data_IF_532504951206
#
_entry.id   IF_532504951206
#
_cell.length_a   1.000
_cell.length_b   1.000
_cell.length_c   1.000
_cell.angle_alpha   90.00
_cell.angle_beta   90.00
_cell.angle_gamma   90.00
#
_symmetry.space_group_name_H-M   'P 1'
#
loop_
_entity.id
_entity.type
_entity.pdbx_description
1 polymer ?
#
# COMPACT_ATOMS: atom_id res chain seq x y z
N UNK A 1 -6.97 13.16 22.49
CA UNK A 1 -6.68 14.61 21.95
C UNK A 1 -5.42 14.24 21.00
N UNK A 2 -4.73 14.58 19.69
CA UNK A 2 -3.95 14.38 18.85
C UNK A 2 -3.72 15.65 18.25
N UNK A 3 -2.23 16.22 18.06
CA UNK A 3 -1.76 17.26 17.29
C UNK A 3 -1.41 17.21 16.13
N UNK A 4 -1.71 17.83 14.93
CA UNK A 4 -0.63 17.46 13.60
C UNK A 4 -0.11 18.37 13.34
N UNK A 5 1.60 17.51 13.14
CA UNK A 5 2.61 18.25 12.91
C UNK A 5 3.12 18.41 11.55
N UNK A 6 3.19 19.00 10.44
CA UNK A 6 3.83 19.22 9.58
C UNK A 6 5.03 19.81 8.98
N UNK A 7 6.01 18.92 8.41
CA UNK A 7 7.55 19.04 7.94
C UNK A 7 7.41 18.99 6.58
N UNK A 8 7.86 20.32 6.20
CA UNK A 8 8.07 20.45 5.11
C UNK A 8 9.79 20.85 4.81
N UNK A 9 10.10 20.04 3.99
CA UNK A 9 11.55 20.74 3.12
C UNK A 9 11.49 21.16 1.82
N UNK A 10 12.35 21.76 2.16
CA UNK A 10 12.68 23.07 0.94
C UNK A 10 13.87 22.69 0.10
N UNK A 11 14.68 21.86 0.53
CA UNK A 11 15.85 21.70 -0.43
C UNK A 11 15.38 21.41 -2.00
N UNK A 12 16.76 21.25 -2.66
CA UNK A 12 16.84 21.26 -4.44
C UNK A 12 16.44 19.74 -4.46
N UNK A 13 15.64 19.54 -5.55
CA UNK A 13 14.95 17.83 -5.25
C UNK A 13 16.47 17.06 -6.95
N UNK A 14 16.73 17.76 -6.93
CA UNK A 14 18.55 17.20 -7.81
C UNK A 14 19.17 16.56 -6.68
N UNK A 15 19.26 16.83 -5.18
CA UNK A 15 19.67 16.07 -4.25
C UNK A 15 18.77 14.63 -3.79
N UNK A 16 17.43 14.80 -4.36
CA UNK A 16 16.59 14.01 -3.49
C UNK A 16 16.69 12.28 -4.40
N UNK A 17 17.61 12.38 -5.36
CA UNK A 17 17.53 10.61 -5.88
C UNK A 17 18.52 9.69 -4.59
N UNK A 18 19.09 10.69 -3.61
CA UNK A 18 19.34 9.76 -2.51
C UNK A 18 17.82 9.77 -1.66
N UNK A 19 16.89 10.52 -1.69
CA UNK A 19 16.17 11.04 -0.46
C UNK A 19 14.91 10.24 -0.92
N UNK A 20 14.57 9.54 -1.54
CA UNK A 20 13.76 8.53 -1.84
C UNK A 20 13.83 7.13 -0.62
N UNK A 21 15.31 6.41 -1.01
CA UNK A 21 15.89 5.90 0.04
C UNK A 21 15.58 6.15 2.06
N UNK A 22 15.56 7.46 1.82
CA UNK A 22 15.60 8.01 3.07
C UNK A 22 14.16 8.28 3.72
N UNK A 23 12.90 8.27 2.33
CA UNK A 23 11.77 8.48 3.37
C UNK A 23 11.13 7.30 4.14
N UNK A 24 11.43 6.29 3.62
CA UNK A 24 11.36 4.94 4.44
C UNK A 24 12.05 4.87 5.77
N UNK A 25 13.62 5.19 5.87
CA UNK A 25 13.64 5.07 6.94
C UNK A 25 13.35 6.17 7.72
N UNK A 26 13.11 7.64 7.07
CA UNK A 26 12.55 8.85 7.92
C UNK A 26 11.25 8.81 8.72
N UNK A 27 10.22 7.89 7.93
CA UNK A 27 9.06 7.58 8.25
C UNK A 27 8.87 6.83 9.28
N UNK A 28 10.30 5.45 9.66
CA UNK A 28 10.29 4.94 10.51
C UNK A 28 11.07 5.34 11.97
N UNK A 29 11.80 6.09 11.41
CA UNK A 29 12.19 7.03 12.67
C UNK A 29 11.07 7.78 13.56
N UNK A 30 10.33 8.71 12.45
CA UNK A 30 9.69 9.45 12.79
C UNK A 30 8.13 8.39 13.69
N UNK A 31 7.70 7.64 13.09
CA UNK A 31 7.53 6.41 14.04
C UNK A 31 7.96 6.20 15.66
N UNK A 32 9.09 5.61 15.41
CA UNK A 32 10.37 5.63 16.68
C UNK A 32 10.17 6.68 17.41
N UNK A 33 10.10 7.83 17.31
CA UNK A 33 10.34 8.91 18.15
C UNK A 33 8.31 9.47 18.66
N UNK A 34 7.44 8.61 17.92
CA UNK A 34 6.22 8.85 18.90
C UNK A 34 5.09 9.32 17.74
N UNK A 35 5.56 9.80 16.61
CA UNK A 35 4.35 9.52 15.54
C UNK A 35 3.46 8.59 15.80
N UNK A 36 1.97 9.02 15.35
CA UNK A 36 1.00 7.90 15.52
C UNK A 36 0.71 7.40 14.34
N UNK A 37 0.29 8.76 13.06
CA UNK A 37 0.40 8.06 11.85
C UNK A 37 1.55 9.30 11.38
N UNK A 38 1.73 9.25 9.66
CA UNK A 38 2.87 9.52 8.83
C UNK A 38 2.17 9.53 7.78
N UNK A 39 2.23 10.56 7.22
CA UNK A 39 1.64 10.60 5.44
C UNK A 39 2.90 11.52 4.92
N UNK A 40 3.13 11.24 3.30
CA UNK A 40 3.67 12.49 3.28
C UNK A 40 3.05 12.81 1.18
N UNK A 41 3.48 13.55 1.14
CA UNK A 41 3.07 14.37 -0.42
C UNK A 41 4.24 15.41 -1.08
N UNK A 42 4.50 15.02 -2.13
CA UNK A 42 4.83 15.72 -2.92
C UNK A 42 4.78 16.91 -3.26
N UNK A 43 4.68 18.64 -3.31
CA UNK A 43 4.08 19.23 -3.46
C UNK A 43 4.46 19.50 -4.94
N UNK A 44 3.22 20.10 -5.54
CA UNK A 44 3.30 20.37 -6.94
C UNK A 44 3.73 22.33 -7.33
N UNK A 45 4.40 22.66 -7.68
CA UNK A 45 4.59 24.08 -8.48
C UNK A 45 3.53 24.77 -8.19
N UNK A 46 2.52 24.66 -8.62
CA UNK A 46 1.12 25.61 -8.31
C UNK A 46 0.15 25.41 -7.71
N UNK A 47 0.36 24.97 -6.35
CA UNK A 47 -0.30 24.46 -5.33
C UNK A 47 0.12 25.76 -4.14
N UNK A 48 -1.12 26.56 -3.72
CA UNK A 48 -1.17 28.00 -2.93
C UNK A 48 -1.02 27.09 -1.46
N UNK A 49 0.36 27.16 -1.05
CA UNK A 49 1.00 26.81 0.48
C UNK A 49 0.64 28.11 1.84
N UNK A 50 0.13 29.17 1.18
CA UNK A 50 0.04 30.12 1.97
C UNK A 50 -0.67 29.92 3.21
N UNK A 51 -1.58 29.02 3.07
CA UNK A 51 -2.37 28.36 4.30
C UNK A 51 -1.63 27.20 5.38
N UNK A 52 -0.60 26.80 5.08
CA UNK A 52 0.08 25.60 5.69
C UNK A 52 1.56 25.80 6.00
N UNK A 53 2.29 26.64 5.29
CA UNK A 53 3.75 26.76 5.68
C UNK A 53 3.70 28.34 5.52
N UNK A 54 4.81 29.01 6.27
CA UNK A 54 5.12 30.78 6.32
C UNK A 54 5.90 31.25 5.42
N UNK A 55 6.73 29.90 3.95
CA UNK A 55 8.11 30.41 3.79
C UNK A 55 7.92 29.56 1.98
N UNK A 56 8.67 29.74 1.77
CA UNK A 56 9.52 29.38 0.23
C UNK A 56 9.09 28.02 0.19
N UNK A 57 8.32 27.43 -1.05
CA UNK A 57 7.92 26.40 -1.14
C UNK A 57 8.42 25.11 -0.89
N UNK A 58 7.77 24.38 -0.30
CA UNK A 58 8.75 22.94 -0.16
C UNK A 58 8.46 21.75 -0.71
N UNK A 59 9.01 21.29 -1.25
CA UNK A 59 9.21 19.99 -1.95
C UNK A 59 8.59 19.04 -1.75
N UNK A 60 8.40 18.63 -0.33
CA UNK A 60 8.24 17.39 0.24
C UNK A 60 7.38 17.79 1.36
N UNK A 61 6.27 17.47 1.58
CA UNK A 61 5.66 17.48 3.12
C UNK A 61 5.29 16.39 3.66
N UNK A 62 5.86 16.50 4.90
CA UNK A 62 5.52 15.16 6.14
C UNK A 62 4.10 15.78 6.67
N UNK A 63 3.10 14.92 7.03
CA UNK A 63 1.97 15.08 8.08
C UNK A 63 2.08 14.27 8.93
N UNK A 64 2.10 14.35 10.24
CA UNK A 64 2.24 13.73 11.10
C UNK A 64 1.12 14.08 12.29
N UNK A 65 0.35 12.71 12.50
CA UNK A 65 -0.36 12.99 13.94
C UNK A 65 0.54 12.58 15.09
N UNK A 66 0.09 13.20 16.39
CA UNK A 66 1.02 13.01 17.73
C UNK A 66 0.12 12.81 18.51
N UNK A 67 0.37 12.12 19.95
CA UNK A 67 -0.23 12.28 21.35
C UNK A 67 -0.40 14.01 21.47
N UNK A 68 -1.25 14.15 21.98
CA UNK A 68 -1.18 16.02 22.73
C UNK A 68 -0.41 16.44 23.58
N UNK A 69 0.44 15.04 24.68
CA UNK A 69 1.00 14.99 25.61
C UNK A 69 2.39 14.93 25.19
N UNK A 70 2.75 14.87 23.83
CA UNK A 70 3.76 14.66 22.99
C UNK A 70 4.46 15.83 23.36
N UNK A 71 5.54 16.13 24.02
CA UNK A 71 7.21 17.73 24.07
C UNK A 71 7.40 17.81 22.69
N UNK A 72 6.68 19.02 22.03
CA UNK A 72 6.82 19.32 20.33
C UNK A 72 8.50 19.69 20.08
N UNK A 73 9.01 20.62 21.25
CA UNK A 73 10.41 21.01 21.18
C UNK A 73 11.22 19.57 21.14
N UNK A 74 10.97 18.66 22.20
CA UNK A 74 12.01 17.48 22.37
C UNK A 74 12.16 16.60 20.82
N UNK A 75 10.69 16.58 20.12
CA UNK A 75 10.15 15.89 19.20
C UNK A 75 10.71 16.56 18.16
N UNK A 76 11.10 17.60 18.19
CA UNK A 76 11.66 18.40 17.09
C UNK A 76 13.47 18.37 17.42
N UNK A 77 13.97 18.50 18.66
CA UNK A 77 15.44 18.70 18.70
C UNK A 77 15.49 17.10 18.13
N UNK A 78 15.15 15.86 18.33
CA UNK A 78 15.29 14.72 17.80
C UNK A 78 15.34 14.84 16.52
N UNK A 79 14.66 15.12 15.43
CA UNK A 79 14.08 15.03 13.97
C UNK A 79 16.05 15.94 14.18
N UNK A 80 16.02 16.91 14.06
CA UNK A 80 16.89 17.76 13.68
C UNK A 80 18.47 17.38 14.02
N UNK A 81 18.79 16.17 15.21
CA UNK A 81 19.70 16.20 15.87
C UNK A 81 19.90 14.65 15.03
N UNK A 82 19.56 13.90 13.93
CA UNK A 82 19.41 13.26 13.12
C UNK A 82 19.77 13.35 11.59
N UNK A 83 19.19 14.32 11.40
CA UNK A 83 18.73 14.71 9.87
C UNK A 83 19.07 16.19 9.86
N UNK A 84 20.77 17.04 9.46
CA UNK A 84 20.76 17.87 8.63
C UNK A 84 20.24 18.50 7.64
N UNK A 85 18.71 18.68 7.60
CA UNK A 85 18.02 19.24 7.20
C UNK A 85 17.00 20.36 7.86
N UNK A 86 16.85 21.41 6.71
CA UNK A 86 16.24 22.61 6.76
C UNK A 86 14.92 22.00 6.80
N UNK A 87 14.03 22.05 7.59
CA UNK A 87 12.14 21.61 8.31
C UNK A 87 11.42 22.61 8.44
N UNK A 88 10.53 23.75 7.49
CA UNK A 88 9.51 24.27 7.80
C UNK A 88 8.44 23.55 8.93
N UNK A 89 8.14 23.99 9.73
CA UNK A 89 6.78 23.22 10.76
C UNK A 89 6.07 24.03 10.86
N UNK A 90 5.29 23.48 11.01
CA UNK A 90 3.46 23.99 11.56
C UNK A 90 3.02 22.91 12.50
N UNK A 91 2.51 23.42 13.62
CA UNK A 91 1.55 22.74 14.59
C UNK A 91 0.23 23.05 14.26
N UNK A 92 -0.58 21.94 14.10
CA UNK A 92 -1.89 22.59 14.69
C UNK A 92 -2.92 21.62 15.32
N UNK A 93 -3.33 22.04 16.79
CA UNK A 93 -4.11 21.54 17.45
C UNK A 93 -5.43 21.05 16.73
N UNK A 94 -5.44 20.08 16.47
CA UNK A 94 -7.18 19.57 15.82
C UNK A 94 -7.77 18.81 16.98
N UNK A 95 -9.43 20.02 17.00
CA UNK A 95 -10.19 19.87 17.84
C UNK A 95 -10.53 18.56 17.66
N UNK A 96 -10.94 18.10 18.83
CA UNK A 96 -11.88 16.74 19.18
C UNK A 96 -12.98 16.70 18.03
N UNK A 97 -12.84 16.83 17.11
CA UNK A 97 -13.87 16.35 16.02
C UNK A 97 -14.16 14.22 16.17
N UNK A 98 -15.24 14.10 15.82
CA UNK A 98 -15.57 12.95 15.61
C UNK A 98 -15.19 12.42 14.59
N UNK A 99 -13.76 11.95 14.81
CA UNK A 99 -12.91 11.32 13.51
C UNK A 99 -13.63 10.38 12.70
N UNK A 100 -14.71 9.61 13.89
CA UNK A 100 -15.90 8.36 12.94
C UNK A 100 -16.25 9.38 11.71
N UNK A 101 -17.49 10.38 11.99
CA UNK A 101 -17.81 11.35 11.07
C UNK A 101 -17.06 11.61 10.33
N UNK A 102 -15.73 12.35 10.74
CA UNK A 102 -15.03 13.02 9.52
C UNK A 102 -14.50 12.31 8.65
N UNK A 103 -14.16 11.19 8.98
CA UNK A 103 -13.20 9.86 8.19
C UNK A 103 -14.52 8.80 7.04
N UNK A 104 -15.91 9.32 7.88
CA UNK A 104 -17.04 8.85 7.14
C UNK A 104 -17.14 9.33 5.75
N UNK A 105 -17.28 10.83 5.94
CA UNK A 105 -17.75 11.98 5.11
C UNK A 105 -16.60 11.91 4.03
N UNK A 106 -15.42 11.49 4.17
CA UNK A 106 -14.30 11.95 3.42
C UNK A 106 -14.05 10.48 2.21
N UNK A 107 -14.52 9.46 2.90
CA UNK A 107 -14.20 8.16 2.13
C UNK A 107 -15.31 7.84 1.12
N UNK A 108 -15.02 8.01 -0.09
CA UNK A 108 -15.94 7.77 -1.63
C UNK A 108 -15.85 6.21 -1.71
N UNK A 109 -16.96 5.65 -2.29
CA UNK A 109 -16.34 4.45 -2.88
C UNK A 109 -16.38 4.57 -4.11
N UNK A 110 -14.85 3.30 -4.44
CA UNK A 110 -14.69 2.99 -5.71
C UNK A 110 -14.73 2.24 -6.31
N UNK A 111 -14.87 2.50 -7.77
CA UNK A 111 -15.08 1.04 -8.95
C UNK A 111 -13.93 1.30 -9.34
N UNK A 112 -13.34 -0.51 -9.48
CA UNK A 112 -11.93 -0.70 -9.96
C UNK A 112 -12.72 -1.52 -11.59
N UNK A 113 -12.10 -1.30 -12.71
CA UNK A 113 -12.69 -1.78 -14.29
C UNK A 113 -14.10 -2.25 -13.98
N UNK A 114 -15.05 -1.70 -13.15
CA UNK A 114 -16.01 -1.79 -13.48
C UNK A 114 -16.99 -3.25 -12.86
N UNK A 115 -15.78 -4.15 -12.49
CA UNK A 115 -15.57 -5.58 -11.80
C UNK A 115 -16.06 -5.67 -10.29
N UNK A 116 -14.87 -5.03 -9.83
CA UNK A 116 -14.75 -4.89 -8.17
C UNK A 116 -15.49 -3.00 -7.37
N UNK A 117 -16.41 -3.27 -6.83
CA UNK A 117 -16.81 -2.20 -6.30
C UNK A 117 -16.13 -2.19 -4.67
N UNK A 118 -15.35 -0.85 -4.08
CA UNK A 118 -15.20 -0.55 -2.99
C UNK A 118 -15.68 0.18 -2.02
N UNK A 119 -16.31 -0.29 -0.77
CA UNK A 119 -16.36 0.95 0.28
C UNK A 119 -16.31 0.41 1.29
N UNK A 120 -16.58 1.59 2.69
CA UNK A 120 -16.63 1.00 3.66
C UNK A 120 -17.80 0.53 4.20
N UNK A 121 -18.04 0.08 5.33
CA UNK A 121 -19.04 -0.95 5.68
C UNK A 121 -20.56 0.13 6.43
N UNK A 122 -20.25 1.36 6.42
CA UNK A 122 -21.43 2.14 6.04
C UNK A 122 -21.64 2.73 4.92
N UNK A 123 -21.43 2.16 3.88
CA UNK A 123 -21.54 3.22 2.29
C UNK A 123 -22.88 1.82 2.01
N UNK A 124 -23.89 2.36 1.10
CA UNK A 124 -24.82 1.14 0.63
C UNK A 124 -24.17 1.06 -0.78
N UNK A 125 -24.24 0.17 -1.28
CA UNK A 125 -23.95 -0.04 -2.47
C UNK A 125 -25.02 0.54 -3.54
N UNK A 126 -25.07 1.01 -4.70
CA UNK A 126 -25.99 2.08 -5.29
C UNK A 126 -26.54 0.04 -6.20
N UNK A 127 -27.96 1.15 -6.67
CA UNK A 127 -28.92 -0.48 -6.68
C UNK A 127 -28.37 -0.93 -7.97
N UNK A 128 -27.79 -0.46 -9.15
CA UNK A 128 -27.11 -0.44 -10.91
C UNK A 128 -25.68 -1.92 -10.41
N UNK A 129 -25.60 -1.61 -9.31
CA UNK A 129 -24.17 -2.54 -8.65
C UNK A 129 -24.93 -3.84 -8.11
N UNK A 130 -25.79 -3.21 -7.22
CA UNK A 130 -26.78 -4.59 -6.89
C UNK A 130 -27.34 -5.64 -7.42
N UNK A 131 -27.84 -5.22 -8.66
CA UNK A 131 -28.12 -6.04 -9.74
C UNK A 131 -27.21 -6.64 -10.89
N UNK A 132 -25.46 -6.21 -10.60
CA UNK A 132 -24.91 -6.38 -11.93
C UNK A 132 -23.92 -7.55 -11.39
N UNK A 133 -23.22 -8.22 -12.02
CA UNK A 133 -21.86 -9.01 -11.49
C UNK A 133 -20.74 -8.78 -11.16
N UNK A 134 -21.08 -7.23 -10.19
CA UNK A 134 -20.22 -6.88 -9.84
C UNK A 134 -19.15 -7.17 -8.34
N UNK A 135 -18.45 -7.51 -8.01
CA UNK A 135 -17.97 -7.96 -6.60
C UNK A 135 -18.02 -6.55 -5.50
N UNK A 136 -18.46 -6.77 -4.87
CA UNK A 136 -18.36 -6.24 -3.56
C UNK A 136 -17.40 -6.41 -2.75
N UNK A 137 -16.35 -5.67 -1.82
CA UNK A 137 -15.52 -5.44 -1.44
C UNK A 137 -15.84 -4.29 0.08
N UNK A 138 -15.91 -4.89 1.33
CA UNK A 138 -16.22 -3.51 2.29
C UNK A 138 -14.76 -3.48 3.34
N UNK A 139 -14.07 -2.31 2.77
CA UNK A 139 -12.65 -2.12 3.84
C UNK A 139 -13.17 -0.83 4.71
N UNK A 140 -12.77 -0.78 5.83
CA UNK A 140 -13.39 0.40 6.50
C UNK A 140 -11.39 1.04 6.58
N UNK A 141 -11.69 2.66 6.96
CA UNK A 141 -10.37 2.78 6.73
C UNK A 141 -9.84 2.90 8.52
N UNK A 142 -8.91 2.70 8.02
CA UNK A 142 -8.05 1.92 9.59
C UNK A 142 -6.67 2.56 9.37
N UNK A 143 -5.99 1.48 10.96
CA UNK A 143 -4.34 1.56 10.97
C UNK A 143 -3.84 0.68 10.08
N UNK A 144 -4.50 -0.15 9.15
CA UNK A 144 -4.20 -0.99 8.34
C UNK A 144 -3.90 -0.50 6.33
N UNK A 145 -2.63 -0.51 5.87
CA UNK A 145 -2.57 0.30 4.38
C UNK A 145 -3.45 -0.95 3.49
N UNK A 146 -3.96 -0.23 2.79
CA UNK A 146 -4.89 -0.75 1.28
C UNK A 146 -5.94 -0.60 1.09
N UNK A 147 -6.63 0.64 1.42
CA UNK A 147 -8.25 1.04 1.63
C UNK A 147 -8.60 1.13 0.29
N UNK A 148 -7.90 0.63 -0.77
CA UNK A 148 -8.50 0.68 -2.63
C UNK A 148 -7.77 2.20 -2.97
N UNK A 149 -7.94 2.98 -2.29
CA UNK A 149 -7.79 4.52 -2.80
C UNK A 149 -6.43 5.25 -3.47
N UNK A 150 -5.45 4.23 -3.04
CA UNK A 150 -3.95 4.93 -3.14
C UNK A 150 -3.22 4.11 -4.67
N UNK A 151 -2.72 4.20 -5.68
CA UNK A 151 -2.52 3.76 -7.22
C UNK A 151 -2.31 2.52 -6.74
N UNK A 152 -1.24 2.40 -6.08
CA UNK A 152 -0.14 1.25 -6.23
C UNK A 152 -1.37 -0.12 -5.37
N UNK A 153 -2.21 -0.08 -4.86
CA UNK A 153 -3.26 -1.23 -4.59
C UNK A 153 -4.15 -0.99 -5.42
N UNK A 154 -4.82 -0.17 -6.51
CA UNK A 154 -5.66 -0.19 -7.57
C UNK A 154 -4.95 -0.99 -8.77
N UNK A 155 -3.57 -1.24 -8.70
CA UNK A 155 -2.90 -1.51 -9.86
C UNK A 155 -2.99 -3.01 -9.77
N UNK A 156 -2.82 -3.50 -8.56
CA UNK A 156 -2.26 -4.63 -7.73
C UNK A 156 -3.98 -5.76 -7.93
N UNK A 157 -5.21 -4.80 -7.75
CA UNK A 157 -6.91 -5.21 -7.94
C UNK A 157 -6.89 -5.23 -9.70
N UNK A 158 -6.65 -3.70 -10.33
CA UNK A 158 -7.01 -4.52 -12.00
C UNK A 158 -5.81 -5.71 -12.18
N UNK A 159 -4.70 -6.13 -12.16
CA UNK A 159 -4.28 -7.57 -12.40
C UNK A 159 -4.57 -8.13 -11.73
N UNK A 160 -5.49 -8.31 -10.59
CA UNK A 160 -5.92 -9.66 -10.47
C UNK A 160 -7.02 -9.83 -10.75
N UNK A 161 -8.00 -8.61 -11.52
CA UNK A 161 -9.12 -8.66 -12.48
C UNK A 161 -8.49 -9.47 -13.31
N UNK A 162 -7.87 -8.97 -14.30
CA UNK A 162 -7.15 -9.13 -15.78
C UNK A 162 -6.65 -10.74 -15.86
N UNK A 163 -6.34 -11.44 -14.58
CA UNK A 163 -5.53 -12.52 -14.24
C UNK A 163 -7.22 -13.36 -14.32
N UNK A 164 -7.99 -13.04 -13.74
CA UNK A 164 -8.90 -13.97 -12.84
C UNK A 164 -9.80 -14.87 -13.98
N UNK A 165 -9.53 -14.57 -15.37
CA UNK A 165 -10.14 -15.75 -16.50
C UNK A 165 -10.14 -17.64 -16.14
N UNK A 166 -9.05 -17.58 -15.61
CA UNK A 166 -8.99 -19.07 -15.64
C UNK A 166 -8.48 -19.40 -13.93
N UNK A 167 -8.79 -18.67 -12.97
CA UNK A 167 -8.79 -18.82 -11.42
C UNK A 167 -8.64 -20.45 -10.72
N UNK A 168 -9.45 -21.34 -11.72
CA UNK A 168 -10.05 -22.22 -10.56
C UNK A 168 -8.89 -23.41 -10.27
N UNK A 169 -9.07 -23.82 -8.50
CA UNK A 169 -7.70 -24.44 -8.16
C UNK A 169 -6.55 -23.51 -8.36
N UNK A 170 -6.67 -22.60 -8.12
CA UNK A 170 -5.20 -21.59 -8.41
C UNK A 170 -5.22 -21.31 -6.67
N UNK A 171 -3.71 -21.42 -6.23
CA UNK A 171 -3.30 -20.91 -4.54
C UNK A 171 -2.46 -19.44 -4.86
N UNK A 172 -3.32 -18.32 -4.23
CA UNK A 172 -2.49 -17.06 -4.36
C UNK A 172 -1.70 -16.69 -2.94
N UNK A 173 -0.84 -15.93 -3.37
CA UNK A 173 -0.03 -15.97 -2.06
C UNK A 173 0.08 -14.20 -1.83
N UNK A 174 -0.36 -13.44 -1.12
CA UNK A 174 -0.77 -11.64 -0.72
C UNK A 174 0.32 -11.53 0.17
N UNK A 175 1.57 -11.17 0.12
CA UNK A 175 2.86 -10.57 0.58
C UNK A 175 2.70 -9.37 0.89
N UNK A 176 2.57 -8.90 2.09
CA UNK A 176 2.06 -7.39 2.62
C UNK A 176 0.69 -7.09 2.05
N UNK A 177 -0.22 -8.02 3.22
CA UNK A 177 -1.70 -8.36 3.10
C UNK A 177 -1.95 -7.11 3.51
N UNK A 178 -1.86 -6.42 4.19
CA UNK A 178 -2.70 -4.83 5.30
C UNK A 178 -3.98 -5.14 5.56
N UNK A 179 -4.61 -4.35 4.97
CA UNK A 179 -5.82 -4.60 5.46
C UNK A 179 -6.87 -5.98 4.62
N UNK A 180 -5.81 -6.84 4.27
CA UNK A 180 -6.78 -7.99 3.47
C UNK A 180 -7.38 -8.02 2.09
N UNK A 181 -7.17 -6.09 1.35
CA UNK A 181 -8.16 -6.25 0.87
C UNK A 181 -7.87 -6.91 -0.55
N UNK A 182 -6.75 -7.25 -0.86
CA UNK A 182 -5.91 -8.23 -2.24
C UNK A 182 -6.53 -9.75 -2.17
N UNK A 183 -6.12 -10.40 -0.82
CA UNK A 183 -6.82 -11.45 -0.54
C UNK A 183 -8.10 -11.34 -0.60
N UNK A 184 -8.89 -10.59 -0.47
CA UNK A 184 -10.77 -10.55 -0.20
C UNK A 184 -11.09 -10.47 -1.71
N UNK A 185 -10.13 -9.19 -2.40
CA UNK A 185 -10.65 -9.87 -3.67
C UNK A 185 -10.32 -10.85 -4.67
N UNK A 186 -9.22 -11.47 -4.16
CA UNK A 186 -8.73 -12.39 -4.94
C UNK A 186 -9.96 -14.21 -4.08
N UNK A 187 -10.27 -13.96 -2.88
CA UNK A 187 -10.86 -14.60 -2.89
C UNK A 187 -12.84 -14.99 -3.90
N UNK A 188 -12.93 -13.85 -4.01
CA UNK A 188 -14.24 -13.34 -4.92
C UNK A 188 -13.74 -13.78 -6.00
N UNK A 189 -12.78 -13.23 -6.71
CA UNK A 189 -12.54 -13.54 -8.05
C UNK A 189 -12.39 -15.23 -8.36
N UNK A 190 -12.23 -15.78 -7.39
CA UNK A 190 -12.33 -17.26 -7.36
C UNK A 190 -10.92 -18.10 -7.35
N UNK A 191 -10.33 -17.33 -6.69
CA UNK A 191 -9.11 -18.11 -5.92
C UNK A 191 -9.60 -19.26 -5.04
N UNK A 192 -9.06 -20.00 -4.78
CA UNK A 192 -9.45 -21.58 -4.04
C UNK A 192 -8.60 -21.28 -2.68
N UNK A 193 -7.93 -20.75 -2.56
CA UNK A 193 -6.64 -20.96 -1.73
C UNK A 193 -5.97 -19.53 -1.67
N UNK A 194 -6.32 -19.19 -0.57
CA UNK A 194 -5.63 -16.99 -0.34
C UNK A 194 -4.61 -17.32 0.35
N UNK A 195 -3.81 -17.38 0.72
CA UNK A 195 -2.74 -16.97 2.03
C UNK A 195 -2.35 -15.52 2.18
N UNK A 196 -2.47 -15.00 2.99
CA UNK A 196 -2.39 -14.16 3.59
C UNK A 196 -0.70 -13.97 4.79
N UNK A 197 -0.05 -12.87 4.08
CA UNK A 197 1.61 -12.87 4.95
C UNK A 197 1.66 -11.22 5.50
N UNK A 198 2.08 -10.79 6.49
CA UNK A 198 1.83 -9.89 7.07
C UNK A 198 2.61 -10.07 8.45
N UNK A 199 3.85 -9.27 8.42
CA UNK A 199 4.92 -9.17 9.28
C UNK A 199 3.69 -8.65 11.36
N UNK A 200 2.89 -7.94 10.76
CA UNK A 200 2.82 -7.41 11.95
C UNK A 200 1.02 -7.96 12.37
N UNK A 201 1.30 -8.46 13.88
CA UNK A 201 0.11 -9.33 14.06
C UNK A 201 -0.97 -8.15 14.19
N UNK A 202 -1.52 -6.88 14.31
CA UNK A 202 -2.29 -6.25 14.34
C UNK A 202 -2.87 -6.03 13.11
N UNK A 203 -2.05 -6.00 12.40
CA UNK A 203 -2.36 -5.72 10.85
C UNK A 203 -3.10 -7.14 10.54
N UNK A 204 -2.58 -8.19 10.95
CA UNK A 204 -2.92 -9.72 10.67
C UNK A 204 -4.56 -10.03 11.09
N UNK A 205 -4.69 -9.18 12.33
CA UNK A 205 -5.83 -8.99 12.64
C UNK A 205 -6.76 -8.48 12.12
N UNK A 206 -6.36 -7.34 11.48
CA UNK A 206 -7.71 -6.88 11.08
C UNK A 206 -7.92 -7.36 9.70
N UNK A 207 -6.93 -7.82 8.91
CA UNK A 207 -7.38 -8.40 7.72
C UNK A 207 -7.78 -9.78 7.87
N UNK A 208 -7.89 -10.42 8.72
CA UNK A 208 -9.15 -11.23 9.25
C UNK A 208 -10.46 -10.98 9.60
N UNK A 209 -10.30 -9.65 10.48
CA UNK A 209 -12.02 -8.89 10.71
C UNK A 209 -12.34 -8.21 9.21
N UNK A 210 -11.85 -7.78 8.53
CA UNK A 210 -12.39 -7.65 6.82
C UNK A 210 -12.78 -8.83 6.55
N UNK A 211 -12.04 -9.97 6.52
CA UNK A 211 -12.51 -11.21 5.68
C UNK A 211 -13.55 -12.02 5.84
N UNK A 212 -14.12 -11.67 7.46
CA UNK A 212 -15.28 -11.91 8.05
C UNK A 212 -16.24 -10.88 7.64
N UNK A 213 -16.31 -9.46 7.44
CA UNK A 213 -16.99 -8.44 7.08
C UNK A 213 -17.78 -9.02 5.48
N UNK A 214 -16.63 -9.97 4.70
CA UNK A 214 -16.67 -9.41 3.02
C UNK A 214 -17.19 -11.13 3.38
N UNK A 215 -17.77 -11.68 3.82
CA UNK A 215 -18.68 -13.12 4.25
C UNK A 215 -17.41 -14.20 2.90
N UNK A 216 -16.26 -14.14 3.63
CA UNK A 216 -14.94 -15.49 2.69
C UNK A 216 -15.39 -16.59 3.29
N UNK A 217 -15.48 -17.59 3.32
CA UNK A 217 -15.57 -18.55 3.60
C UNK A 217 -14.27 -18.78 4.32
N UNK A 218 -14.00 -19.31 5.45
CA UNK A 218 -12.58 -19.30 6.70
C UNK A 218 -11.57 -20.29 6.16
N UNK A 219 -12.01 -21.64 5.56
CA UNK A 219 -10.59 -22.27 4.75
C UNK A 219 -10.41 -21.51 3.54
N UNK A 220 -10.74 -20.26 2.99
CA UNK A 220 -10.60 -19.94 1.78
C UNK A 220 -9.18 -19.33 2.33
N UNK A 221 -9.39 -18.50 3.30
CA UNK A 221 -7.76 -17.56 3.71
C UNK A 221 -7.59 -18.19 4.21
N UNK A 222 -5.68 -18.26 4.44
CA UNK A 222 -5.09 -18.51 5.57
C UNK A 222 -4.06 -17.56 6.01
N UNK A 223 -3.59 -17.42 7.10
CA UNK A 223 -3.14 -16.01 7.76
C UNK A 223 -1.83 -16.79 8.29
N UNK A 224 -0.55 -15.93 7.55
CA UNK A 224 0.92 -16.02 8.34
C UNK A 224 1.53 -14.75 8.79
N UNK A 225 2.48 -14.83 9.99
CA UNK A 225 3.45 -13.88 9.63
C UNK A 225 4.27 -13.63 9.58
N UNK A 226 4.80 -14.67 8.94
CA UNK A 226 5.76 -14.43 7.61
C UNK A 226 5.90 -15.67 6.56
N UNK A 227 6.56 -14.86 5.10
CA UNK A 227 6.36 -15.81 3.99
C UNK A 227 6.98 -17.16 4.10
N UNK A 228 7.77 -17.27 5.18
CA UNK A 228 8.87 -18.37 5.79
C UNK A 228 7.58 -19.84 5.62
N UNK A 229 6.65 -19.41 6.68
CA UNK A 229 5.33 -20.22 7.67
C UNK A 229 4.74 -20.31 6.57
N UNK A 230 4.54 -19.73 5.71
CA UNK A 230 3.19 -20.09 4.81
C UNK A 230 3.91 -21.62 3.88
N UNK A 231 3.44 -22.73 3.54
CA UNK A 231 3.18 -23.77 3.07
C UNK A 231 3.33 -23.74 1.32
N UNK A 232 4.08 -24.61 1.16
CA UNK A 232 4.52 -25.17 -0.53
C UNK A 232 4.21 -23.64 -1.46
N UNK A 233 4.12 -23.85 -2.74
CA UNK A 233 4.23 -23.11 -3.64
C UNK A 233 3.09 -22.51 -4.31
N UNK A 234 3.12 -21.01 -4.76
CA UNK A 234 1.54 -20.58 -5.72
C UNK A 234 1.72 -20.30 -6.87
N UNK A 235 0.84 -20.13 -7.72
CA UNK A 235 0.48 -20.28 -9.32
C UNK A 235 0.54 -18.60 -8.95
N UNK A 236 -0.35 -18.08 -8.17
CA UNK A 236 -0.04 -16.33 -8.28
C UNK A 236 0.50 -15.99 -6.84
N UNK A 237 1.39 -14.61 -6.65
CA UNK A 237 1.83 -14.07 -5.93
C UNK A 237 2.33 -12.79 -6.65
N UNK A 238 1.12 -11.52 -4.90
CA UNK A 238 1.04 -10.19 -5.63
C UNK A 238 1.32 -9.79 -3.88
N UNK A 239 2.13 -8.60 -4.15
CA UNK A 239 2.79 -7.68 -3.16
C UNK A 239 2.61 -6.62 -3.35
N UNK A 240 2.21 -5.78 -2.69
CA UNK A 240 2.17 -4.38 -2.63
C UNK A 240 3.07 -3.43 -1.12
N UNK A 241 4.00 -3.97 -0.98
CA UNK A 241 5.00 -3.45 -0.22
C UNK A 241 6.01 -2.46 -0.67
N UNK A 242 6.75 -2.14 0.12
CA UNK A 242 8.43 -1.27 -0.03
C UNK A 242 9.23 -2.05 -1.15
N UNK A 243 10.07 -1.18 -1.94
CA UNK A 243 11.08 -1.90 -2.72
C UNK A 243 12.44 -2.13 -2.03
N UNK A 244 12.35 -1.80 -0.95
CA UNK A 244 13.68 -2.48 0.24
C UNK A 244 13.50 -4.14 0.55
N UNK A 245 12.53 -4.42 0.73
CA UNK A 245 11.53 -5.27 1.28
C UNK A 245 11.25 -6.64 -0.23
N UNK A 246 10.88 -6.04 -0.98
CA UNK A 246 10.62 -6.77 -2.23
C UNK A 246 12.21 -7.22 -2.40
N UNK A 247 13.46 -6.52 -2.66
CA UNK A 247 14.71 -6.77 -2.79
C UNK A 247 15.23 -7.78 -1.76
N UNK A 248 15.03 -7.55 -0.86
CA UNK A 248 15.19 -8.06 0.34
C UNK A 248 15.08 -9.79 -0.02
N UNK A 249 13.17 -9.96 0.00
CA UNK A 249 12.74 -11.12 -0.38
C UNK A 249 12.83 -11.81 -1.64
N UNK A 250 13.68 -10.76 -2.66
CA UNK A 250 13.36 -11.24 -3.76
C UNK A 250 13.69 -12.83 -4.09
N UNK A 251 14.67 -14.09 -3.33
CA UNK A 251 14.99 -15.34 -3.62
C UNK A 251 13.89 -15.93 -2.97
N UNK A 252 13.08 -15.25 -1.52
CA UNK A 252 12.42 -16.19 -1.26
C UNK A 252 10.80 -16.55 -1.95
N UNK A 253 10.43 -15.28 -2.63
CA UNK A 253 9.31 -14.92 -3.34
C UNK A 253 9.45 -15.23 -4.89
N UNK A 254 10.28 -15.88 -5.16
CA UNK A 254 10.57 -16.52 -6.34
C UNK A 254 11.10 -18.08 -6.09
N UNK A 255 11.17 -18.78 -4.97
CA UNK A 255 11.24 -20.09 -4.65
C UNK A 255 9.96 -20.52 -3.81
N UNK A 256 9.12 -19.15 -3.93
CA UNK A 256 7.42 -19.76 -3.48
C UNK A 256 6.62 -19.72 -4.60
N UNK A 257 7.08 -19.08 -5.92
CA UNK A 257 6.50 -19.20 -7.19
C UNK A 257 6.39 -20.58 -7.91
N UNK A 258 5.36 -20.84 -8.42
CA UNK A 258 5.70 -22.22 -8.78
C UNK A 258 5.82 -21.76 -10.28
N UNK A 259 6.87 -22.92 -11.03
CA UNK A 259 7.25 -22.89 -12.59
C UNK A 259 5.98 -22.53 -12.94
N UNK A 260 5.66 -20.85 -13.87
CA UNK A 260 5.17 -20.91 -14.67
C UNK A 260 3.88 -19.71 -13.63
N UNK A 261 4.35 -19.54 -12.59
CA UNK A 261 3.53 -18.78 -11.85
C UNK A 261 3.58 -17.64 -12.09
N UNK A 262 2.24 -16.48 -11.98
CA UNK A 262 2.47 -15.10 -11.99
C UNK A 262 2.69 -14.27 -11.09
N UNK A 263 3.52 -13.14 -11.07
CA UNK A 263 4.17 -13.16 -10.28
C UNK A 263 3.85 -11.22 -10.18
N UNK A 264 2.90 -10.50 -9.33
CA UNK A 264 2.87 -8.96 -9.68
C UNK A 264 3.04 -8.24 -8.33
N UNK A 265 4.27 -7.04 -8.63
CA UNK A 265 4.61 -6.24 -7.37
C UNK A 265 4.28 -5.53 -7.42
N UNK A 266 3.82 -3.66 -6.71
CA UNK A 266 3.58 -3.07 -6.38
C UNK A 266 4.18 -2.23 -5.44
N UNK A 267 4.09 -0.74 -4.99
CA UNK A 267 4.47 0.03 -3.90
C UNK A 267 6.36 0.20 -4.63
N UNK A 268 6.44 0.15 -5.68
CA UNK A 268 7.67 0.64 -6.59
C UNK A 268 7.35 2.02 -7.23
N UNK A 269 8.34 2.97 -6.95
CA UNK A 269 8.54 3.96 -7.59
C UNK A 269 9.63 3.78 -8.80
N UNK A 270 9.17 4.81 -9.49
CA UNK A 270 9.95 5.08 -10.72
C UNK A 270 11.14 4.55 -11.00
N UNK A 271 12.20 5.43 -10.13
CA UNK A 271 13.48 5.36 -9.72
C UNK A 271 13.73 4.22 -9.78
N UNK A 272 13.26 3.19 -8.63
CA UNK A 272 13.55 2.06 -7.70
C UNK A 272 13.26 0.42 -9.21
N UNK A 273 12.70 1.04 -10.28
CA UNK A 273 12.26 0.03 -11.76
C UNK A 273 13.07 -0.99 -11.73
N UNK A 274 14.72 -0.17 -12.44
CA UNK A 274 15.71 -0.80 -12.63
C UNK A 274 16.34 -1.84 -11.79
N UNK A 275 16.45 -1.90 -10.45
CA UNK A 275 16.76 -2.33 -9.18
C UNK A 275 16.69 -3.20 -9.36
N UNK A 276 14.93 -3.51 -9.35
CA UNK A 276 14.05 -4.55 -8.47
C UNK A 276 13.74 -5.34 -9.95
N UNK A 277 13.99 -5.14 -11.40
CA UNK A 277 13.64 -5.74 -12.08
C UNK A 277 15.40 -6.93 -12.34
N UNK A 278 16.37 -5.70 -12.19
CA UNK A 278 17.83 -6.68 -12.78
C UNK A 278 17.83 -8.01 -11.32
N UNK A 279 17.47 -7.43 -10.13
CA UNK A 279 17.22 -8.57 -8.82
C UNK A 279 16.96 -9.57 -9.17
N UNK A 280 15.23 -9.40 -9.61
CA UNK A 280 14.13 -10.30 -9.85
C UNK A 280 15.01 -11.22 -11.25
N UNK A 281 15.17 -10.78 -12.23
CA UNK A 281 15.87 -11.37 -13.34
C UNK A 281 17.06 -12.01 -12.63
N UNK A 282 17.75 -12.00 -11.97
CA UNK A 282 19.25 -12.65 -11.42
C UNK A 282 18.55 -13.77 -10.56
N UNK A 283 17.77 -13.75 -9.52
CA UNK A 283 17.44 -14.67 -8.49
C UNK A 283 16.61 -15.79 -9.35
N UNK A 284 15.87 -15.40 -10.17
CA UNK A 284 15.40 -16.16 -11.01
C UNK A 284 16.06 -16.93 -12.15
N UNK A 285 17.57 -16.78 -12.06
CA UNK A 285 18.06 -16.94 -13.20
C UNK A 285 17.49 -16.82 -14.95
N UNK A 286 17.23 -15.92 -14.74
CA UNK A 286 16.67 -15.41 -15.91
C UNK A 286 15.55 -15.56 -16.32
N UNK A 287 14.27 -16.29 -15.63
CA UNK A 287 13.22 -16.95 -15.79
C UNK A 287 12.00 -16.36 -15.34
N UNK A 288 11.99 -15.24 -14.55
CA UNK A 288 11.27 -14.06 -14.60
C UNK A 288 11.54 -12.27 -15.19
N UNK A 289 11.02 -12.42 -16.13
CA UNK A 289 10.95 -11.00 -17.27
C UNK A 289 9.65 -10.07 -16.20
N UNK A 290 10.12 -9.41 -15.77
CA UNK A 290 9.52 -7.88 -14.77
C UNK A 290 8.81 -7.58 -15.89
N UNK A 291 7.93 -6.97 -16.56
CA UNK A 291 7.00 -5.77 -17.49
C UNK A 291 6.46 -5.08 -16.34
N UNK A 292 6.06 -3.50 -16.92
CA UNK A 292 5.49 -2.40 -15.92
C UNK A 292 4.20 -2.45 -16.89
N UNK A 293 3.55 -2.80 -16.15
CA UNK A 293 1.59 -3.11 -16.43
C UNK A 293 0.60 -2.13 -16.16
N UNK A 294 1.13 -1.52 -15.45
CA UNK A 294 0.57 0.37 -14.63
C UNK A 294 1.68 1.47 -14.41
N UNK A 295 1.69 2.58 -14.31
CA UNK A 295 1.82 3.57 -13.78
C UNK A 295 0.98 4.86 -13.70
N UNK A 296 1.50 5.37 -12.79
CA UNK A 296 0.45 6.80 -12.22
C UNK A 296 1.32 7.39 -11.13
N UNK A 297 1.47 9.14 -11.53
CA UNK A 297 2.04 9.79 -10.84
C UNK A 297 3.48 9.23 -10.41
N UNK A 298 4.53 8.66 -9.90
CA UNK A 298 5.57 8.25 -9.59
C UNK A 298 5.19 6.71 -9.41
N UNK A 299 4.18 6.23 -8.93
CA UNK A 299 4.28 5.09 -8.72
C UNK A 299 3.98 3.84 -9.72
N UNK A 300 4.63 2.60 -10.22
CA UNK A 300 4.47 1.73 -10.51
C UNK A 300 4.39 -0.14 -10.37
N UNK A 301 3.65 -0.63 -11.49
CA UNK A 301 3.59 -1.57 -11.19
C UNK A 301 3.93 -2.74 -11.86
N UNK A 302 4.80 -3.90 -12.18
CA UNK A 302 5.56 -4.67 -12.14
C UNK A 302 4.84 -5.77 -12.40
N UNK A 303 4.92 -6.63 -13.45
CA UNK A 303 4.63 -8.14 -13.37
C UNK A 303 5.03 -9.25 -14.45
N UNK A 304 5.11 -10.12 -13.93
CA UNK A 304 5.45 -11.54 -15.04
C UNK A 304 4.42 -12.38 -15.13
N UNK A 305 3.76 -12.48 -16.29
CA UNK A 305 2.60 -13.16 -16.21
C UNK A 305 3.27 -14.20 -18.29
N UNK A 306 2.79 -15.58 -18.00
CA UNK A 306 3.21 -15.86 -18.31
C UNK A 306 2.50 -16.25 -19.35
N UNK A 307 1.27 -16.06 -19.85
CA UNK A 307 -0.19 -16.21 -20.36
C UNK A 307 -1.13 -14.39 -20.70
N UNK A 308 -0.08 -13.29 -20.65
CA UNK A 308 -1.07 -12.46 -20.54
C UNK A 308 -0.98 -12.62 -22.10
N UNK A 309 -2.25 -12.05 -22.67
CA UNK A 309 -2.30 -11.55 -24.23
C UNK A 309 -2.78 -10.44 -23.65
N UNK A 310 -2.39 -9.06 -24.36
CA UNK A 310 -2.56 -7.82 -24.24
C UNK A 310 -3.99 -7.98 -25.10
N UNK A 311 -4.84 -8.07 -24.70
CA UNK A 311 -6.18 -8.31 -25.52
C UNK A 311 -6.95 -6.56 -25.35
N UNK A 312 -7.18 -5.97 -26.34
CA UNK A 312 -7.71 -4.63 -26.81
C UNK A 312 -9.16 -4.28 -25.70
#
# INVERSE_FOLDING_TARGET
MVKEIRLGISKNIEDLNNFEFLIDEFTDFLFSIGAISVSYEFLKPDTDYSKILTCNKPKLCFSLLVADSLNQENFMLKVLSKYDVNFETSFTQIPDIDWVLSSQTNHKPICILNKIWIGASWHIPPNHISNHKMLKIFIDPGQAFGTGYHPTTRFCLEALIKCSRSNKHQRLLDLGCGSGILSIAACKLGFTSVTAVDKDMLVLKIAKENILINNIEQNTCSFFSSIEASEGKFDFIISNIFSSTLLELSSLIVKKLKKNGNLVLSGILKSQVKAIKEKYLQVSQNTILLNEISSEDNWVCLASFKNYQSGD
#
